data_IF_727154738635
#
_entry.id   IF_727154738635
#
_cell.length_a   1.000
_cell.length_b   1.000
_cell.length_c   1.000
_cell.angle_alpha   90.00
_cell.angle_beta   90.00
_cell.angle_gamma   90.00
#
_symmetry.space_group_name_H-M   'P 1'
#
loop_
_entity.id
_entity.type
_entity.pdbx_description
1 polymer ?
#
# COMPACT_ATOMS: atom_id res chain seq x y z
N UNK A 1 17.40 -16.78 1.81
CA UNK A 1 16.03 -16.43 1.33
C UNK A 1 15.10 -17.17 1.82
N UNK A 2 14.19 -16.00 2.62
CA UNK A 2 13.10 -17.03 3.57
C UNK A 2 11.66 -17.69 2.25
N UNK A 3 11.87 -18.44 2.77
CA UNK A 3 10.51 -19.38 2.04
C UNK A 3 9.01 -18.64 1.45
N UNK A 4 8.54 -18.58 0.27
CA UNK A 4 7.48 -17.40 0.06
C UNK A 4 6.43 -17.30 1.01
N UNK A 5 6.31 -18.52 1.02
CA UNK A 5 5.08 -18.78 2.29
C UNK A 5 5.21 -18.03 3.94
N UNK A 6 6.47 -18.32 4.20
CA UNK A 6 6.61 -17.09 5.56
C UNK A 6 7.11 -15.86 5.55
N UNK A 7 7.14 -15.35 3.80
CA UNK A 7 7.87 -13.92 3.63
C UNK A 7 5.86 -13.71 3.66
N UNK A 8 4.51 -14.53 2.86
CA UNK A 8 3.80 -13.76 3.21
C UNK A 8 2.71 -14.03 4.00
N UNK A 9 3.13 -14.48 4.98
CA UNK A 9 2.77 -14.37 6.31
C UNK A 9 3.58 -13.35 7.19
N UNK A 10 4.31 -13.03 6.86
CA UNK A 10 5.29 -11.65 7.41
C UNK A 10 4.22 -10.32 6.98
N UNK A 11 3.94 -10.47 5.61
CA UNK A 11 2.99 -9.42 4.79
C UNK A 11 1.88 -9.49 5.04
N UNK A 12 1.37 -10.36 5.37
CA UNK A 12 -0.13 -10.24 6.36
C UNK A 12 -0.08 -9.84 7.25
N UNK A 13 0.51 -9.75 8.12
CA UNK A 13 0.67 -9.53 9.55
C UNK A 13 1.31 -8.39 9.58
N UNK A 14 2.10 -7.71 8.83
CA UNK A 14 2.22 -6.09 8.55
C UNK A 14 0.88 -5.14 8.00
N UNK A 15 0.22 -5.74 7.39
CA UNK A 15 -0.85 -5.23 6.42
C UNK A 15 -2.31 -5.63 8.02
N UNK A 16 -2.16 -5.86 8.81
CA UNK A 16 -3.12 -6.27 9.77
C UNK A 16 -4.22 -7.06 9.15
N UNK A 17 -3.63 -8.28 8.30
CA UNK A 17 -4.38 -9.09 7.84
C UNK A 17 -4.56 -10.57 8.75
N UNK A 18 -4.02 -10.55 9.60
CA UNK A 18 -3.78 -11.97 10.38
C UNK A 18 -4.85 -12.74 10.47
N UNK A 19 -6.19 -12.26 10.88
CA UNK A 19 -6.95 -13.02 10.98
C UNK A 19 -7.75 -13.53 9.56
N UNK A 20 -7.79 -12.68 8.69
CA UNK A 20 -7.91 -13.40 7.05
C UNK A 20 -6.80 -14.01 6.79
N UNK A 21 -5.65 -14.19 7.19
CA UNK A 21 -4.50 -15.17 6.63
C UNK A 21 -5.23 -16.56 7.67
N UNK A 22 -5.46 -16.78 8.55
CA UNK A 22 -5.97 -17.70 9.17
C UNK A 22 -7.03 -18.50 8.77
N UNK A 23 -7.91 -17.37 8.47
CA UNK A 23 -9.60 -17.94 7.83
C UNK A 23 -9.77 -18.22 5.83
N UNK A 24 -8.26 -17.78 5.40
CA UNK A 24 -8.49 -17.61 4.08
C UNK A 24 -6.98 -17.30 3.67
N UNK A 25 -6.62 -17.99 3.90
CA UNK A 25 -4.45 -18.21 3.72
C UNK A 25 -4.99 -17.90 2.36
N UNK A 26 -5.22 -18.90 1.36
CA UNK A 26 -5.37 -18.96 -0.52
C UNK A 26 -5.89 -18.04 -1.00
N UNK A 27 -6.66 -16.93 -0.27
CA UNK A 27 -7.01 -15.57 -1.00
C UNK A 27 -6.19 -14.97 -0.77
N UNK A 28 -5.51 -14.88 0.34
CA UNK A 28 -4.52 -13.52 1.07
C UNK A 28 -3.20 -13.97 0.60
N UNK A 29 -2.86 -15.56 0.30
CA UNK A 29 -1.80 -15.40 -0.81
C UNK A 29 -1.72 -15.16 -2.09
N UNK A 30 -2.75 -15.62 -3.16
CA UNK A 30 -3.14 -14.77 -4.23
C UNK A 30 -3.21 -13.25 -4.14
N UNK A 31 -3.65 -12.85 -3.20
CA UNK A 31 -3.91 -11.34 -3.34
C UNK A 31 -2.24 -10.15 -3.44
N UNK A 32 -1.47 -11.39 -2.52
CA UNK A 32 0.21 -10.63 -2.10
C UNK A 32 0.54 -11.02 -3.51
N UNK A 33 0.35 -12.09 -4.23
CA UNK A 33 1.02 -12.37 -5.79
C UNK A 33 0.20 -11.15 -6.81
N UNK A 34 -1.34 -11.22 -6.65
CA UNK A 34 -1.31 -10.01 -7.63
C UNK A 34 -0.83 -8.63 -7.58
N UNK A 35 -0.83 -8.26 -6.23
CA UNK A 35 -0.01 -7.35 -5.36
C UNK A 35 1.50 -6.93 -6.12
N UNK A 36 2.50 -8.25 -6.02
CA UNK A 36 3.54 -8.19 -6.57
C UNK A 36 3.62 -7.77 -7.77
N UNK A 37 2.63 -8.24 -8.47
CA UNK A 37 2.51 -7.56 -10.01
C UNK A 37 2.56 -6.18 -10.52
N UNK A 38 1.54 -5.58 -9.68
CA UNK A 38 1.33 -4.01 -9.74
C UNK A 38 2.45 -3.60 -9.26
N UNK A 39 3.38 -4.07 -8.32
CA UNK A 39 4.38 -3.57 -7.56
C UNK A 39 5.25 -2.74 -8.56
N UNK A 40 5.47 -3.96 -9.98
CA UNK A 40 6.52 -3.09 -11.45
C UNK A 40 5.56 -2.26 -12.22
N UNK A 41 4.24 -2.04 -11.87
CA UNK A 41 3.54 -1.23 -12.82
C UNK A 41 3.70 0.67 -12.38
N UNK A 42 4.21 1.01 -11.27
CA UNK A 42 4.92 2.19 -10.60
C UNK A 42 5.85 2.19 -10.93
N UNK A 43 6.58 3.16 -12.00
CA UNK A 43 7.90 3.78 -12.04
C UNK A 43 7.89 4.26 -10.69
N UNK A 44 9.18 3.98 -9.54
CA UNK A 44 9.71 4.46 -8.65
C UNK A 44 10.70 5.36 -8.81
N UNK A 45 10.38 7.00 -8.14
CA UNK A 45 10.86 8.57 -9.26
C UNK A 45 12.89 8.12 -8.84
N UNK A 46 12.87 8.93 -10.01
CA UNK A 46 14.58 8.57 -9.58
C UNK A 46 14.99 9.45 -9.07
N UNK A 47 14.67 10.61 -8.66
CA UNK A 47 14.61 11.56 -7.39
C UNK A 47 14.05 10.57 -6.18
N UNK A 48 14.91 10.70 -5.60
CA UNK A 48 13.71 10.68 -4.16
C UNK A 48 13.02 11.12 -3.22
N UNK A 49 13.37 12.39 -3.38
CA UNK A 49 12.69 13.84 -3.07
C UNK A 49 11.33 14.31 -4.27
N UNK A 50 11.36 13.65 -5.31
CA UNK A 50 10.01 13.83 -5.91
C UNK A 50 8.62 13.58 -5.36
N UNK A 51 7.84 14.25 -4.72
CA UNK A 51 6.36 13.79 -4.64
C UNK A 51 5.99 12.77 -5.26
N UNK A 52 5.40 11.71 -4.59
CA UNK A 52 4.59 10.78 -4.93
C UNK A 52 3.03 11.32 -5.93
N UNK A 53 2.79 10.41 -7.07
CA UNK A 53 1.96 10.87 -8.16
C UNK A 53 0.84 9.84 -7.80
N UNK A 54 -0.53 10.59 -7.59
CA UNK A 54 -0.79 11.78 -7.88
C UNK A 54 -0.28 12.45 -6.61
N UNK A 55 -0.02 14.32 -7.07
CA UNK A 55 0.85 14.88 -5.25
C UNK A 55 -0.45 14.62 -4.76
N UNK A 56 0.00 14.64 -3.69
CA UNK A 56 -0.66 14.42 -2.43
C UNK A 56 -1.97 15.95 -2.22
N UNK A 57 -3.39 16.13 -2.61
CA UNK A 57 -4.24 17.17 -2.94
C UNK A 57 -4.72 17.57 -1.46
N UNK A 58 -4.54 18.16 -0.05
CA UNK A 58 -4.78 18.23 0.99
C UNK A 58 -6.04 18.90 0.78
N UNK A 59 -7.18 18.22 1.81
CA UNK A 59 -8.36 18.73 1.81
C UNK A 59 -8.55 20.58 1.54
N UNK A 60 -9.48 21.02 0.28
CA UNK A 60 -9.31 22.27 0.73
C UNK A 60 -10.00 22.90 2.18
N UNK A 61 -9.35 23.75 2.85
CA UNK A 61 -9.64 24.62 3.69
C UNK A 61 -10.95 25.31 3.75
N UNK A 62 -11.88 25.36 4.61
CA UNK A 62 -13.10 26.30 4.25
C UNK A 62 -12.99 27.68 3.91
N UNK A 63 -12.99 27.91 3.15
CA UNK A 63 -12.72 29.36 2.82
C UNK A 63 -13.06 30.42 3.61
N UNK A 64 -11.89 31.03 4.19
CA UNK A 64 -12.18 31.81 5.71
C UNK A 64 -12.83 32.91 5.11
N UNK A 65 -14.67 33.49 5.34
CA UNK A 65 -14.87 35.07 5.08
C UNK A 65 -13.82 36.14 5.13
N UNK A 66 -13.79 36.89 4.36
CA UNK A 66 -13.04 38.24 4.66
C UNK A 66 -13.96 39.15 5.57
N UNK A 67 -12.96 39.16 6.53
CA UNK A 67 -13.08 39.80 7.63
C UNK A 67 -14.14 41.64 7.52
N UNK A 68 -15.04 41.64 8.46
CA UNK A 68 -15.20 42.77 9.01
C UNK A 68 -14.39 43.97 10.19
#
# INVERSE_FOLDING_TARGET
MPEPSTMNAALAAAAGAQRAWADHRADVEQAIAAAARLRTGFTRPADPAAEPLPAHRPPQAPAGEPKA
#
